data_IF_963864271198
#
_entry.id   IF_963864271198
#
_cell.length_a   1.000
_cell.length_b   1.000
_cell.length_c   1.000
_cell.angle_alpha   90.00
_cell.angle_beta   90.00
_cell.angle_gamma   90.00
#
_symmetry.space_group_name_H-M   'P 1'
#
loop_
_entity.id
_entity.type
_entity.pdbx_description
1 polymer ?
#
# COMPACT_ATOMS: atom_id res chain seq x y z
N UNK A 1 -1.97 -13.73 -1.34
CA UNK A 1 -0.98 -13.35 -2.32
C UNK A 1 -1.42 -12.05 -2.77
N UNK A 2 -0.49 -10.97 -2.96
CA UNK A 2 -0.76 -9.77 -3.49
C UNK A 2 -0.18 -9.05 -4.10
N UNK A 3 -1.01 -8.74 -5.44
CA UNK A 3 0.26 -7.92 -5.75
C UNK A 3 -0.09 -6.42 -6.33
N UNK A 4 0.83 -5.36 -5.56
CA UNK A 4 0.99 -4.40 -5.27
C UNK A 4 1.71 -3.36 -6.71
N UNK A 5 1.14 -2.55 -6.76
CA UNK A 5 1.92 -1.53 -7.83
C UNK A 5 1.57 -0.32 -7.29
N UNK A 6 3.45 0.75 -6.77
CA UNK A 6 3.03 1.68 -7.21
C UNK A 6 3.11 2.64 -8.14
N UNK A 7 2.68 3.57 -8.05
CA UNK A 7 2.69 4.62 -9.21
C UNK A 7 3.28 6.06 -9.05
N UNK A 8 4.36 6.44 -9.72
CA UNK A 8 4.61 7.59 -9.31
C UNK A 8 4.77 8.57 -10.46
N UNK A 9 4.53 10.34 -10.27
CA UNK A 9 4.37 10.77 -11.72
C UNK A 9 5.96 11.00 -11.95
N UNK A 10 5.61 10.81 -13.28
CA UNK A 10 6.98 10.89 -14.35
C UNK A 10 8.00 9.32 -14.16
N UNK A 11 7.48 8.60 -12.94
CA UNK A 11 8.40 7.08 -12.90
C UNK A 11 7.55 5.41 -13.90
N UNK A 12 7.90 5.02 -14.15
CA UNK A 12 7.94 3.50 -14.03
C UNK A 12 6.97 3.01 -13.26
N UNK A 13 6.32 2.47 -13.18
CA UNK A 13 5.71 1.52 -11.92
C UNK A 13 6.27 0.60 -11.63
N UNK A 14 6.16 0.49 -10.48
CA UNK A 14 7.25 -0.09 -9.66
C UNK A 14 5.89 -1.59 -9.11
N UNK A 15 6.20 -2.79 -8.97
CA UNK A 15 5.42 -3.66 -9.22
C UNK A 15 6.08 -4.35 -8.02
N UNK A 16 5.57 -4.94 -6.72
CA UNK A 16 5.92 -5.86 -5.99
C UNK A 16 5.17 -6.81 -5.05
N UNK A 17 5.07 -7.01 -4.34
CA UNK A 17 4.66 -8.76 -4.35
C UNK A 17 4.39 -8.63 -2.81
N UNK A 18 3.05 -9.02 -1.97
CA UNK A 18 3.15 -9.32 -0.87
C UNK A 18 2.39 -10.50 -0.35
N UNK A 19 2.78 -11.29 0.44
CA UNK A 19 2.00 -12.58 1.33
C UNK A 19 1.40 -12.54 2.13
N UNK A 20 1.64 -11.55 2.98
CA UNK A 20 1.07 -11.27 4.75
C UNK A 20 0.53 -9.84 4.66
N UNK A 21 -0.20 -9.51 5.49
CA UNK A 21 -0.39 -8.04 5.73
C UNK A 21 0.46 -7.09 6.27
N UNK A 22 1.97 -8.49 6.88
CA UNK A 22 2.95 -7.41 7.35
C UNK A 22 3.98 -6.67 6.17
N UNK A 23 3.88 -7.86 5.28
CA UNK A 23 4.70 -7.32 3.91
C UNK A 23 3.79 -6.07 3.26
N UNK A 24 2.52 -5.84 3.11
CA UNK A 24 1.67 -4.60 2.58
C UNK A 24 1.95 -3.62 3.14
N UNK A 25 2.18 -3.47 5.01
CA UNK A 25 2.73 -2.57 5.48
C UNK A 25 3.84 -1.78 5.04
N UNK A 26 4.46 -2.63 5.36
CA UNK A 26 6.48 -2.75 5.00
C UNK A 26 6.47 -1.99 3.76
N UNK A 27 6.32 -2.02 2.55
CA UNK A 27 6.05 -1.95 1.15
C UNK A 27 5.28 -0.49 1.34
N UNK A 28 4.25 -0.41 2.15
CA UNK A 28 3.58 1.08 2.47
C UNK A 28 4.38 2.20 2.88
N UNK A 29 4.89 1.60 4.14
CA UNK A 29 5.73 2.35 4.69
C UNK A 29 7.19 2.63 3.93
N UNK A 30 7.69 1.95 2.90
CA UNK A 30 8.94 2.25 2.18
C UNK A 30 8.39 3.12 1.35
N UNK A 31 7.01 3.29 0.94
CA UNK A 31 6.64 4.07 -0.23
C UNK A 31 6.66 5.74 0.55
N UNK A 32 6.04 5.80 1.49
CA UNK A 32 5.40 6.80 2.33
C UNK A 32 6.93 7.38 2.58
N UNK A 33 8.25 6.81 3.15
CA UNK A 33 9.47 7.57 3.63
C UNK A 33 9.92 7.81 2.37
N UNK A 34 9.84 7.18 1.32
CA UNK A 34 10.62 7.32 -0.17
C UNK A 34 9.80 8.58 -0.75
N UNK A 35 8.49 9.47 -0.50
CA UNK A 35 8.05 10.56 -0.88
C UNK A 35 8.76 11.60 0.19
N UNK A 36 8.78 11.24 1.22
CA UNK A 36 10.00 12.44 2.19
C UNK A 36 8.96 12.58 2.98
N UNK A 37 7.90 11.83 3.40
CA UNK A 37 6.64 12.19 4.61
C UNK A 37 6.89 11.18 5.87
N UNK A 38 7.53 12.22 6.92
CA UNK A 38 7.76 11.54 8.17
C UNK A 38 6.55 11.02 9.13
N UNK A 39 6.46 9.84 9.29
CA UNK A 39 5.58 9.57 9.89
C UNK A 39 5.66 9.31 11.30
N UNK A 40 4.77 9.99 11.51
CA UNK A 40 4.83 10.31 13.76
C UNK A 40 4.40 9.09 14.06
N UNK A 41 4.71 8.62 15.26
CA UNK A 41 4.09 7.92 16.25
C UNK A 41 2.15 7.75 16.23
N UNK A 42 1.81 9.33 16.33
CA UNK A 42 0.47 9.61 16.55
C UNK A 42 -0.41 8.80 14.75
N UNK A 43 0.65 9.17 13.71
CA UNK A 43 0.04 8.41 12.40
C UNK A 43 -0.12 7.21 12.27
N UNK A 44 1.17 6.33 12.99
CA UNK A 44 0.82 5.26 13.13
C UNK A 44 -0.08 4.45 13.06
N UNK A 45 -1.18 4.38 13.73
CA UNK A 45 -2.23 3.91 14.41
C UNK A 45 -3.18 3.90 13.00
N UNK A 46 -3.46 5.33 12.91
CA UNK A 46 -4.03 5.58 11.33
C UNK A 46 -3.33 4.69 10.39
N UNK A 47 -2.37 4.88 10.00
CA UNK A 47 -1.39 3.94 9.06
C UNK A 47 -1.75 2.79 9.36
N UNK A 48 -1.82 1.78 9.87
CA UNK A 48 -2.26 0.05 10.07
C UNK A 48 -3.47 0.16 10.15
N UNK A 49 -4.60 1.02 10.33
CA UNK A 49 -6.10 0.45 10.04
C UNK A 49 -6.50 1.10 8.52
N UNK A 50 -5.79 2.03 7.96
CA UNK A 50 -5.70 2.06 6.44
C UNK A 50 -5.24 0.73 6.01
N UNK A 51 -4.34 0.77 6.16
CA UNK A 51 -3.59 -0.63 5.40
C UNK A 51 -3.92 -1.98 6.00
N UNK A 52 -5.04 -1.99 7.10
CA UNK A 52 -5.78 -3.31 7.23
C UNK A 52 -6.76 -3.45 6.32
N UNK A 53 -7.94 -1.92 6.42
CA UNK A 53 -8.74 -1.70 5.40
C UNK A 53 -8.42 -2.01 4.11
N UNK A 54 -7.45 -1.43 3.79
CA UNK A 54 -7.27 -1.69 2.26
C UNK A 54 -6.90 -2.81 1.74
N UNK A 55 -6.66 -4.14 2.36
CA UNK A 55 -6.10 -5.08 2.94
C UNK A 55 -7.25 -5.96 2.78
N UNK A 56 -8.19 -5.61 3.10
CA UNK A 56 -9.47 -6.37 3.81
C UNK A 56 -10.42 -6.16 2.17
N UNK A 57 -10.50 -4.66 1.84
CA UNK A 57 -11.37 -4.29 0.49
C UNK A 57 -10.26 -5.53 -0.44
N UNK A 58 -9.22 -5.33 -0.66
CA UNK A 58 -8.74 -6.01 -1.97
C UNK A 58 -9.15 -7.83 -1.05
N UNK A 59 -8.93 -8.37 -0.15
CA UNK A 59 -9.42 -9.64 -0.11
C UNK A 59 -11.04 -10.00 -0.50
N UNK A 60 -12.08 -8.61 -0.18
CA UNK A 60 -13.57 -9.05 -0.81
C UNK A 60 -13.28 -8.87 -2.25
N UNK A 61 -12.98 -7.63 -2.51
CA UNK A 61 -13.57 -6.84 -3.76
C UNK A 61 -12.60 -7.22 -4.95
N UNK A 62 -11.40 -7.79 -4.80
CA UNK A 62 -10.21 -8.24 -5.41
C UNK A 62 -9.34 -7.28 -5.72
N UNK A 63 -9.48 -5.91 -5.35
CA UNK A 63 -8.71 -4.58 -5.14
C UNK A 63 -8.77 -3.70 -4.53
N UNK A 64 -7.64 -3.12 -4.43
CA UNK A 64 -7.73 -1.38 -3.18
C UNK A 64 -7.19 -0.46 -3.51
N UNK A 65 -7.02 0.51 -3.46
CA UNK A 65 -6.44 1.40 -3.95
C UNK A 65 -5.80 2.26 -2.64
N UNK A 66 -4.98 3.06 -2.35
CA UNK A 66 -4.16 3.90 -1.67
C UNK A 66 -3.90 5.35 -2.18
N UNK A 67 -4.10 6.52 -1.69
CA UNK A 67 -3.31 7.33 -2.18
C UNK A 67 -2.30 8.96 -1.27
N UNK A 68 -1.18 8.73 -1.80
CA UNK A 68 -0.33 9.31 -0.11
C UNK A 68 0.42 10.57 -1.83
N UNK A 69 -0.30 12.10 -1.66
CA UNK A 69 0.26 13.05 -2.36
C UNK A 69 0.12 12.40 -3.74
N UNK A 70 1.55 12.69 -4.83
CA UNK A 70 1.53 12.10 -5.93
C UNK A 70 1.68 10.67 -6.60
N UNK A 71 1.47 10.22 -5.36
CA UNK A 71 1.74 8.14 -5.10
C UNK A 71 0.27 7.74 -4.80
N UNK A 72 0.16 6.67 -5.71
CA UNK A 72 -0.89 5.94 -6.04
C UNK A 72 -0.22 4.54 -5.50
N UNK A 73 -0.71 3.64 -4.11
CA UNK A 73 -0.40 2.25 -3.97
C UNK A 73 -1.77 1.34 -4.84
N UNK A 74 -1.77 0.29 -5.82
CA UNK A 74 -2.70 -0.19 -6.00
C UNK A 74 -2.54 -1.74 -5.25
N UNK A 75 -3.56 -2.19 -4.80
CA UNK A 75 -3.15 -3.99 -4.41
C UNK A 75 -4.28 -4.77 -4.70
N UNK A 76 -3.77 -5.66 -5.38
CA UNK A 76 -4.64 -7.14 -5.73
C UNK A 76 -4.31 -8.31 -5.48
N UNK A 77 -5.83 -8.71 -4.56
CA UNK A 77 -5.99 -10.65 -4.11
C UNK A 77 -5.81 -11.31 -5.45
N UNK A 78 -4.93 -12.06 -5.36
CA UNK A 78 -5.64 -13.31 -6.17
C UNK A 78 -6.81 -14.08 -5.65
N UNK A 79 -7.69 -13.84 -5.96
CA UNK A 79 -8.72 -14.55 -5.54
C UNK A 79 -8.66 -15.43 -6.78
N UNK A 80 -8.19 -16.83 -6.12
CA UNK A 80 -8.39 -18.23 -6.43
C UNK A 80 -9.73 -18.30 -6.94
#
# INVERSE_FOLDING_TARGET
MYRVTIIRKGQPADRRTATTGGDLRNIVYDVIRAEGSEITDSDHSGLIRLIGNARSMADVDGFAALEFGDTAITIRSHIA
#
